data_IF_340220929067
#
_entry.id   IF_340220929067
#
_cell.length_a   1.000
_cell.length_b   1.000
_cell.length_c   1.000
_cell.angle_alpha   90.00
_cell.angle_beta   90.00
_cell.angle_gamma   90.00
#
_symmetry.space_group_name_H-M   'P 1'
#
loop_
_entity.id
_entity.type
_entity.pdbx_description
1 polymer ?
#
# COMPACT_ATOMS: atom_id res chain seq x y z
N UNK A 1 0.77 -3.35 0.78
CA UNK A 1 2.62 -3.51 1.21
C UNK A 1 3.31 -3.00 2.39
N UNK A 2 4.12 -4.08 3.04
CA UNK A 2 4.47 -4.01 4.51
C UNK A 2 3.20 -4.39 5.11
N UNK A 3 2.57 -5.35 5.50
CA UNK A 3 0.89 -5.65 6.29
C UNK A 3 1.36 -5.50 7.96
N UNK A 4 2.25 -6.04 8.12
CA UNK A 4 3.05 -6.07 9.31
C UNK A 4 1.92 -7.17 9.95
N UNK A 5 0.61 -7.11 11.03
CA UNK A 5 -0.19 -7.34 11.61
C UNK A 5 -1.46 -7.89 10.77
N UNK A 6 -1.49 -7.01 9.45
CA UNK A 6 -2.46 -6.84 8.32
C UNK A 6 -3.71 -6.49 9.26
N UNK A 7 -3.40 -4.88 10.32
CA UNK A 7 -4.57 -4.38 10.56
C UNK A 7 -5.46 -3.30 9.40
N UNK A 8 -4.71 -2.82 8.33
CA UNK A 8 -5.37 -2.04 7.41
C UNK A 8 -5.82 -2.77 6.43
N UNK A 9 -4.87 -4.08 5.78
CA UNK A 9 -5.65 -5.20 4.87
C UNK A 9 -7.02 -5.44 5.67
N UNK A 10 -7.24 -5.88 6.87
CA UNK A 10 -8.84 -6.09 7.34
C UNK A 10 -9.38 -5.16 7.46
N UNK A 11 -9.54 -3.76 7.71
CA UNK A 11 -10.11 -2.71 7.78
C UNK A 11 -10.63 -2.70 6.28
N UNK A 12 -10.15 -2.69 5.33
CA UNK A 12 -10.16 -2.63 3.95
C UNK A 12 -11.05 -3.73 3.79
N UNK A 13 -10.81 -5.25 4.48
CA UNK A 13 -11.55 -6.38 3.90
C UNK A 13 -12.81 -5.75 4.53
N UNK A 14 -13.54 -5.35 5.98
CA UNK A 14 -14.56 -4.67 5.93
C UNK A 14 -14.93 -3.59 6.11
N UNK A 15 -14.80 -2.60 4.74
CA UNK A 15 -15.56 -2.08 3.82
C UNK A 15 -15.74 -2.12 2.78
N UNK A 16 -15.09 -2.73 1.84
CA UNK A 16 -14.65 -3.26 0.03
C UNK A 16 -15.04 -4.52 0.37
N UNK A 17 -16.00 -4.79 -0.42
CA UNK A 17 -16.31 -6.46 -0.95
C UNK A 17 -15.32 -6.80 -1.92
N UNK A 18 -14.20 -6.15 -2.22
CA UNK A 18 -13.17 -7.07 -2.90
C UNK A 18 -11.80 -7.50 -2.43
N UNK A 19 -11.63 -9.03 -3.10
CA UNK A 19 -10.64 -9.68 -1.88
C UNK A 19 -9.06 -8.66 -2.16
N UNK A 20 -8.73 -8.74 -1.04
CA UNK A 20 -7.44 -8.41 -0.33
C UNK A 20 -6.24 -9.10 -0.01
N UNK A 21 -5.16 -8.39 -0.95
CA UNK A 21 -3.97 -9.39 -0.75
C UNK A 21 -3.24 -8.53 0.51
N UNK A 22 -2.09 -9.12 1.31
CA UNK A 22 -1.29 -8.33 2.56
C UNK A 22 -0.01 -9.03 2.15
N UNK A 23 0.95 -8.20 1.79
CA UNK A 23 1.93 -8.63 1.62
C UNK A 23 3.57 -8.33 2.79
N UNK A 24 4.47 -9.12 3.22
CA UNK A 24 5.19 -8.30 4.28
C UNK A 24 6.74 -9.05 3.48
N UNK A 25 7.70 -8.31 3.54
CA UNK A 25 9.17 -9.03 3.10
C UNK A 25 9.40 -9.85 4.49
N UNK A 26 9.22 -9.40 5.94
CA UNK A 26 9.48 -10.69 7.00
C UNK A 26 8.33 -11.54 6.94
N UNK A 27 8.93 -12.60 6.66
CA UNK A 27 8.01 -14.03 7.05
C UNK A 27 7.56 -13.86 8.23
N UNK A 28 7.78 -13.70 9.66
CA UNK A 28 7.35 -13.69 10.59
C UNK A 28 6.09 -12.58 10.90
N UNK A 29 5.86 -11.43 10.25
CA UNK A 29 5.18 -10.62 10.32
C UNK A 29 4.10 -11.36 9.32
N UNK A 30 3.80 -12.21 8.14
CA UNK A 30 2.78 -12.50 7.58
C UNK A 30 2.25 -13.92 8.26
N UNK A 31 3.02 -14.71 9.32
CA UNK A 31 2.56 -15.39 9.61
C UNK A 31 1.72 -14.47 10.93
N UNK A 32 1.75 -13.42 11.90
CA UNK A 32 1.39 -12.69 12.74
C UNK A 32 -0.20 -12.53 11.99
N UNK A 33 0.23 -11.77 10.76
CA UNK A 33 -1.47 -11.24 9.79
C UNK A 33 -1.91 -12.46 9.65
N UNK A 34 -1.70 -13.68 9.41
CA UNK A 34 -2.10 -14.95 8.84
C UNK A 34 -3.34 -15.40 10.32
N UNK A 35 -2.45 -15.39 11.38
CA UNK A 35 -3.46 -15.41 12.52
C UNK A 35 -4.10 -14.79 12.78
N UNK A 36 -4.02 -13.16 13.19
CA UNK A 36 -4.69 -12.16 12.81
C UNK A 36 -6.31 -12.42 12.33
N UNK A 37 -5.75 -12.79 10.41
CA UNK A 37 -7.17 -12.62 9.74
C UNK A 37 -7.81 -13.99 10.39
N UNK A 38 -7.14 -14.89 10.29
CA UNK A 38 -7.93 -16.02 10.99
C UNK A 38 -8.96 -15.95 12.32
N UNK A 39 -8.65 -15.59 13.68
CA UNK A 39 -8.85 -14.42 14.19
C UNK A 39 -10.12 -13.81 14.24
N UNK A 40 -10.34 -12.94 13.20
CA UNK A 40 -10.99 -12.16 12.93
C UNK A 40 -12.01 -12.86 11.92
N UNK A 41 -11.72 -13.98 11.61
CA UNK A 41 -13.22 -14.26 10.44
C UNK A 41 -12.76 -14.31 8.98
N UNK A 42 -11.70 -13.41 8.57
CA UNK A 42 -11.43 -12.88 7.17
C UNK A 42 -10.69 -13.72 6.30
N UNK A 43 -10.22 -14.91 6.54
CA UNK A 43 -9.35 -15.89 5.79
C UNK A 43 -10.09 -16.23 4.72
N UNK A 44 -11.19 -16.01 4.03
CA UNK A 44 -11.40 -16.01 2.98
C UNK A 44 -11.59 -14.29 1.96
N UNK A 45 -11.40 -13.46 2.76
CA UNK A 45 -11.24 -12.24 2.29
C UNK A 45 -10.26 -11.25 1.90
N UNK A 46 -9.25 -11.90 3.29
CA UNK A 46 -7.59 -11.49 3.14
C UNK A 46 -6.76 -12.56 2.85
N UNK A 47 -6.00 -12.35 1.94
CA UNK A 47 -4.65 -13.13 1.86
C UNK A 47 -3.55 -12.63 1.84
N UNK A 48 -2.59 -13.24 2.79
CA UNK A 48 -1.28 -12.84 3.40
C UNK A 48 0.21 -13.26 2.31
N UNK A 49 1.21 -12.98 2.32
CA UNK A 49 1.75 -13.29 1.39
C UNK A 49 3.58 -12.38 1.73
N UNK A 50 4.41 -13.68 2.13
CA UNK A 50 5.70 -13.28 1.72
C UNK A 50 6.44 -12.43 0.29
N UNK A 51 6.71 -11.54 0.51
CA UNK A 51 6.94 -10.69 -1.10
C UNK A 51 8.11 -9.60 -0.81
N UNK A 52 8.73 -9.66 -1.68
CA UNK A 52 9.33 -7.80 -1.98
C UNK A 52 8.63 -6.92 -2.87
N UNK A 53 8.27 -6.41 -2.39
CA UNK A 53 7.38 -5.29 -2.90
C UNK A 53 5.73 -5.93 -4.22
N UNK A 54 6.11 -6.05 -5.09
CA UNK A 54 5.50 -6.77 -6.37
C UNK A 54 5.54 -8.26 -6.41
N UNK A 55 7.42 -8.59 -6.06
CA UNK A 55 7.71 -9.90 -6.21
C UNK A 55 7.15 -11.38 -5.71
N UNK A 56 5.74 -11.57 -6.30
CA UNK A 56 5.17 -12.49 -5.83
C UNK A 56 3.83 -13.00 -6.87
N UNK A 57 3.51 -14.25 -7.92
CA UNK A 57 3.00 -14.20 -8.58
C UNK A 57 1.28 -14.09 -8.34
N UNK A 58 1.16 -14.09 -7.02
CA UNK A 58 -0.68 -13.93 -6.67
C UNK A 58 -0.85 -12.34 -7.11
N UNK A 59 0.38 -11.72 -6.50
CA UNK A 59 0.61 -9.82 -6.96
C UNK A 59 0.36 -9.80 -8.16
N UNK A 60 1.10 -10.17 -9.02
CA UNK A 60 1.10 -9.79 -10.68
C UNK A 60 0.46 -10.32 -11.47
N UNK A 61 -0.37 -11.22 -10.82
CA UNK A 61 -1.95 -11.89 -11.80
C UNK A 61 -2.82 -10.99 -11.08
N UNK A 62 -3.35 -10.37 -9.71
CA UNK A 62 -4.12 -9.39 -8.88
C UNK A 62 -3.65 -8.07 -9.87
N UNK A 63 -2.86 -7.93 -9.65
CA UNK A 63 -2.66 -6.20 -10.91
C UNK A 63 -2.94 -6.13 -12.38
N UNK A 64 -3.39 -4.64 -12.17
CA UNK A 64 -3.14 -3.47 -11.10
C UNK A 64 -3.95 -3.41 -10.47
N UNK A 65 -4.17 -2.81 -9.35
CA UNK A 65 -4.93 -2.31 -8.28
C UNK A 65 -5.75 -0.98 -7.85
N UNK A 66 -6.59 -1.29 -7.60
CA UNK A 66 -8.02 0.09 -7.48
C UNK A 66 -7.29 0.74 -6.14
N UNK A 67 -6.55 0.22 -5.13
CA UNK A 67 -5.95 0.89 -4.03
C UNK A 67 -4.70 0.05 -3.48
N UNK A 68 -3.97 0.93 -3.00
CA UNK A 68 -2.52 0.40 -2.72
C UNK A 68 -2.45 0.84 -1.47
N UNK A 69 -1.99 0.23 0.11
CA UNK A 69 -1.85 0.68 1.36
C UNK A 69 -0.23 0.27 1.22
N UNK A 70 0.49 1.31 1.45
CA UNK A 70 1.94 1.24 2.21
C UNK A 70 2.34 2.38 3.01
N UNK A 71 2.50 1.41 4.86
CA UNK A 71 2.47 2.23 5.72
C UNK A 71 4.21 1.64 6.42
N UNK A 72 5.47 1.80 5.57
CA UNK A 72 6.61 1.87 5.55
C UNK A 72 7.58 2.62 6.06
N UNK A 73 8.58 2.66 6.29
CA UNK A 73 9.95 3.88 6.09
C UNK A 73 10.16 4.64 4.57
N UNK A 74 10.27 5.78 5.26
CA UNK A 74 10.57 6.72 3.50
C UNK A 74 11.12 5.94 2.55
N UNK A 75 12.66 5.73 2.88
CA UNK A 75 13.49 5.30 2.31
C UNK A 75 12.86 3.76 0.90
N UNK A 76 12.45 3.07 2.10
CA UNK A 76 11.43 2.36 0.58
C UNK A 76 10.11 2.11 0.07
N UNK A 77 9.40 3.47 1.08
CA UNK A 77 8.56 3.63 0.31
C UNK A 77 9.06 4.98 -1.46
N UNK A 78 9.94 5.63 -1.41
CA UNK A 78 10.82 6.27 -2.44
C UNK A 78 11.42 5.12 -3.56
N UNK A 79 11.66 4.08 -3.25
CA UNK A 79 12.45 2.82 -4.03
C UNK A 79 11.14 1.84 -4.79
N UNK A 80 10.07 2.12 -3.78
CA UNK A 80 8.60 1.37 -4.53
C UNK A 80 8.08 2.70 -5.23
N UNK A 81 8.42 3.48 -5.80
CA UNK A 81 7.38 4.60 -6.49
C UNK A 81 6.95 3.83 -7.62
N UNK A 82 8.14 3.50 -8.36
CA UNK A 82 8.21 3.20 -9.99
C UNK A 82 7.27 1.79 -9.73
N UNK A 83 7.77 0.61 -9.13
CA UNK A 83 6.67 -0.80 -9.17
C UNK A 83 5.38 -0.16 -8.98
N UNK A 84 5.01 0.23 -7.42
CA UNK A 84 3.67 1.17 -7.10
C UNK A 84 2.62 1.69 -8.42
N UNK A 85 3.64 2.72 -8.95
CA UNK A 85 2.95 3.34 -10.32
C UNK A 85 2.59 2.18 -11.43
N UNK A 86 3.23 1.13 -11.49
CA UNK A 86 3.08 0.18 -12.54
C UNK A 86 1.93 -0.57 -12.71
N UNK A 87 1.74 -0.99 -11.19
CA UNK A 87 0.56 -1.78 -10.66
C UNK A 87 -0.76 -1.06 -9.81
N UNK A 88 -0.30 0.35 -10.34
CA UNK A 88 -2.05 0.86 -9.88
C UNK A 88 -3.23 1.09 -10.86
N UNK A 89 -4.18 1.18 -10.93
CA UNK A 89 -5.12 1.40 -12.13
C UNK A 89 -5.05 2.96 -12.39
N UNK A 90 -5.23 3.65 -13.38
CA UNK A 90 -5.59 4.72 -13.76
C UNK A 90 -6.85 5.16 -12.82
N UNK A 91 -6.54 6.40 -12.23
CA UNK A 91 -7.96 6.80 -11.28
C UNK A 91 -7.81 5.99 -9.95
N UNK A 92 -6.87 5.15 -9.81
CA UNK A 92 -6.16 4.53 -8.31
C UNK A 92 -6.02 5.10 -7.55
N UNK A 93 -5.66 4.67 -6.16
CA UNK A 93 -5.50 5.75 -5.12
C UNK A 93 -4.51 4.82 -4.06
N UNK A 94 -3.43 5.14 -4.14
CA UNK A 94 -2.23 4.88 -2.97
C UNK A 94 -2.32 5.88 -1.72
N UNK A 95 -2.31 4.98 -0.82
CA UNK A 95 -2.58 5.59 0.97
C UNK A 95 -0.67 5.39 1.52
N UNK A 96 -0.15 6.23 1.73
CA UNK A 96 1.31 6.22 2.18
C UNK A 96 1.12 6.82 3.49
N UNK A 97 1.87 6.19 4.45
CA UNK A 97 1.72 6.47 5.85
C UNK A 97 3.32 6.06 7.04
N UNK A 98 3.09 6.20 7.83
CA UNK A 98 4.54 6.29 8.48
C UNK A 98 5.63 6.89 8.25
N UNK A 99 5.38 8.27 7.54
CA UNK A 99 6.34 9.65 7.44
C UNK A 99 6.21 10.64 8.57
N UNK A 100 7.50 11.33 8.95
CA UNK A 100 7.25 12.67 9.32
C UNK A 100 6.95 13.41 8.65
N UNK A 101 6.36 14.45 9.23
CA UNK A 101 6.15 15.75 8.40
C UNK A 101 7.01 16.20 7.47
N UNK A 102 8.46 16.08 7.95
CA UNK A 102 10.03 16.84 7.03
C UNK A 102 9.86 15.98 6.40
N UNK A 103 9.36 14.28 6.06
CA UNK A 103 9.80 13.45 5.46
C UNK A 103 8.64 13.35 3.94
N UNK A 104 7.70 13.99 4.22
CA UNK A 104 6.51 14.38 3.02
C UNK A 104 7.47 14.79 2.16
N UNK A 105 7.48 15.43 1.51
CA UNK A 105 8.19 16.69 0.63
C UNK A 105 8.89 15.56 -0.77
N UNK A 106 10.06 14.80 -0.12
CA UNK A 106 10.58 13.80 -0.96
C UNK A 106 10.17 12.17 -1.24
N UNK A 107 9.24 12.33 -0.76
CA UNK A 107 7.84 11.51 -0.62
C UNK A 107 7.44 11.84 -1.85
N UNK A 108 6.96 13.21 -2.10
CA UNK A 108 5.32 13.59 -2.65
C UNK A 108 7.16 13.22 -4.37
N UNK A 109 7.66 14.30 -4.20
CA UNK A 109 8.66 14.42 -5.15
C UNK A 109 8.79 12.99 -6.24
N UNK A 110 8.89 12.17 -5.36
CA UNK A 110 9.32 10.68 -5.17
C UNK A 110 8.14 10.23 -6.81
N UNK A 111 7.21 10.57 -5.90
CA UNK A 111 5.95 9.63 -6.55
C UNK A 111 5.05 10.87 -7.82
N UNK A 112 5.79 11.88 -8.06
CA UNK A 112 5.03 13.09 -8.80
C UNK A 112 5.70 12.56 -10.33
N UNK A 113 6.94 11.87 -10.22
CA UNK A 113 7.72 11.49 -11.24
C UNK A 113 7.10 10.48 -11.71
N UNK A 114 6.40 9.74 -11.69
CA UNK A 114 5.83 8.24 -11.84
C UNK A 114 3.60 9.12 -12.10
N UNK A 115 3.47 10.17 -12.48
CA UNK A 115 2.41 10.18 -12.53
C UNK A 115 1.08 10.15 -11.45
N UNK A 116 1.90 10.10 -10.20
CA UNK A 116 1.14 9.80 -9.16
C UNK A 116 0.94 11.34 -8.34
N UNK A 117 0.04 12.06 -8.53
CA UNK A 117 -0.33 13.20 -7.74
C UNK A 117 -0.73 13.00 -6.10
N UNK A 118 -0.49 14.35 -5.25
CA UNK A 118 -1.37 14.09 -3.89
C UNK A 118 -2.54 14.63 -4.21
N UNK A 119 -3.99 14.12 -3.64
CA UNK A 119 -5.45 14.37 -3.76
C UNK A 119 -5.28 14.91 -2.65
N UNK A 120 -4.99 14.19 -1.06
CA UNK A 120 -5.03 14.46 -0.07
C UNK A 120 -3.84 14.58 0.82
N UNK A 121 -3.50 15.21 1.94
CA UNK A 121 -2.27 15.26 2.91
C UNK A 121 -3.07 15.67 4.41
N UNK A 122 -2.84 14.44 5.01
CA UNK A 122 -3.45 14.99 6.41
C UNK A 122 -1.84 14.81 7.58
N UNK A 123 -2.53 15.57 8.19
CA UNK A 123 -1.42 15.72 9.27
C UNK A 123 -1.74 15.19 10.82
N UNK A 124 -1.03 15.03 11.44
CA UNK A 124 -1.81 14.22 13.27
C UNK A 124 -0.15 14.12 13.43
N UNK A 125 -0.07 15.42 15.16
CA UNK A 125 1.31 15.29 15.22
C UNK A 125 1.97 16.08 14.20
N UNK A 126 3.17 14.72 14.62
CA UNK A 126 4.10 14.68 13.85
C UNK A 126 4.34 13.50 12.51
N UNK A 127 2.91 13.13 12.67
CA UNK A 127 3.32 12.23 11.37
C UNK A 127 1.96 12.64 9.78
N UNK A 128 2.62 12.13 8.98
CA UNK A 128 1.78 12.56 7.64
C UNK A 128 1.43 11.16 6.69
N UNK A 129 -0.14 11.25 6.23
CA UNK A 129 -0.39 10.89 5.94
C UNK A 129 -1.05 11.17 4.58
N UNK A 130 -0.53 10.67 3.04
CA UNK A 130 -0.66 10.69 1.83
C UNK A 130 -1.04 10.23 0.95
N UNK A 131 -2.58 10.53 0.44
CA UNK A 131 -3.47 10.12 -0.55
C UNK A 131 -2.83 10.88 -2.06
N UNK A 132 -2.42 9.64 -2.45
CA UNK A 132 -2.46 9.55 -4.33
C UNK A 132 -3.00 9.20 -5.27
N UNK A 133 -3.26 9.95 -6.31
CA UNK A 133 -4.37 9.27 -7.36
C UNK A 133 -3.19 9.40 -8.95
N UNK A 134 -3.34 8.10 -9.61
CA UNK A 134 -2.54 8.12 -10.62
C UNK A 134 -3.52 8.81 -11.91
N UNK A 135 -2.81 9.84 -12.37
CA UNK A 135 -3.67 10.53 -13.64
C UNK A 135 -3.30 9.90 -14.92
N UNK A 136 -3.58 10.45 -15.90
CA UNK A 136 -3.52 10.19 -17.51
C UNK A 136 -2.92 11.06 -17.82
N UNK A 137 -1.36 11.08 -18.31
CA UNK A 137 -0.66 11.96 -18.78
C UNK A 137 -1.24 12.07 -19.99
N UNK A 138 -2.26 13.52 -20.48
CA UNK A 138 -3.18 13.61 -21.71
C UNK A 138 -1.35 14.22 -22.60
N UNK A 139 -0.76 13.94 -23.48
CA UNK A 139 -0.15 14.07 -24.28
C UNK A 139 -0.57 15.09 -25.57
#
# INVERSE_FOLDING_TARGET
IGCGTAVLAMAAARIWPNPVLASDIDQVAVDVARENVLANHLEGRVTCLEATGFDHPELLSAAPFDLIFANILKGPLITLAPEIAQNITVDGHVILSGLLNEQAADVIDAYSKHDLCVVHNAQINKWTTLTLSKTVVTT
#
